data_IF_429289686311
#
_entry.id   IF_429289686311
#
_cell.length_a   1.000
_cell.length_b   1.000
_cell.length_c   1.000
_cell.angle_alpha   90.00
_cell.angle_beta   90.00
_cell.angle_gamma   90.00
#
_symmetry.space_group_name_H-M   'P 1'
#
loop_
_entity.id
_entity.type
_entity.pdbx_description
1 polymer ?
#
# COMPACT_ATOMS: atom_id res chain seq x y z
N UNK A 1 92.50 8.56 -24.36
CA UNK A 1 90.95 8.13 -24.35
C UNK A 1 90.00 8.12 -23.12
N UNK A 2 90.03 8.70 -22.47
CA UNK A 2 89.04 8.24 -21.05
C UNK A 2 88.03 9.73 -20.73
N UNK A 3 87.78 10.50 -20.80
CA UNK A 3 87.04 11.95 -20.15
C UNK A 3 85.60 12.14 -20.75
N UNK A 4 85.14 11.78 -22.06
CA UNK A 4 83.61 11.79 -22.55
C UNK A 4 82.85 10.47 -22.30
N UNK A 5 83.42 9.38 -21.76
CA UNK A 5 83.20 7.94 -21.32
C UNK A 5 82.04 8.22 -20.01
N UNK A 6 82.99 8.97 -18.78
CA UNK A 6 82.70 9.24 -17.63
C UNK A 6 81.56 10.37 -17.01
N UNK A 7 81.88 11.62 -17.90
CA UNK A 7 80.48 12.34 -18.09
C UNK A 7 79.32 12.03 -18.18
N UNK A 8 79.10 10.37 -19.49
CA UNK A 8 77.98 9.70 -19.66
C UNK A 8 76.86 9.33 -18.94
N UNK A 9 78.12 8.31 -18.17
CA UNK A 9 77.94 7.46 -17.24
C UNK A 9 77.46 8.14 -15.25
N UNK A 10 78.23 9.24 -15.25
CA UNK A 10 77.92 10.14 -14.18
C UNK A 10 76.42 10.96 -14.68
N UNK A 11 76.04 11.47 -15.60
CA UNK A 11 74.94 12.07 -16.00
C UNK A 11 73.48 10.91 -16.22
N UNK A 12 73.79 9.49 -16.16
CA UNK A 12 72.90 8.68 -16.31
C UNK A 12 72.53 7.90 -15.15
N UNK A 13 73.59 8.04 -13.93
CA UNK A 13 73.52 8.11 -12.52
C UNK A 13 72.51 8.86 -12.09
N UNK A 14 73.01 10.08 -12.32
CA UNK A 14 72.34 11.22 -11.31
C UNK A 14 70.63 11.46 -11.84
N UNK A 15 70.34 10.91 -13.10
CA UNK A 15 69.38 11.20 -13.78
C UNK A 15 68.35 9.61 -13.04
N UNK A 16 69.23 8.78 -13.38
CA UNK A 16 68.17 7.69 -12.12
C UNK A 16 67.77 7.42 -10.94
N UNK A 17 69.16 8.33 -9.75
CA UNK A 17 68.58 8.85 -8.56
C UNK A 17 68.19 9.73 -8.51
N UNK A 18 67.37 10.69 -9.43
CA UNK A 18 66.97 12.03 -9.33
C UNK A 18 65.36 11.39 -9.64
N UNK A 19 65.55 10.23 -10.74
CA UNK A 19 63.61 9.99 -10.85
C UNK A 19 63.33 9.39 -10.12
N UNK A 20 64.43 8.39 -9.31
CA UNK A 20 63.82 7.27 -8.10
C UNK A 20 63.32 8.19 -7.22
N UNK A 21 64.21 9.51 -6.61
CA UNK A 21 63.78 10.38 -5.25
C UNK A 21 62.09 11.22 -6.14
N UNK A 22 62.06 11.34 -7.26
CA UNK A 22 60.98 12.15 -7.73
C UNK A 22 59.63 11.37 -7.66
N UNK A 23 59.98 9.87 -8.28
CA UNK A 23 58.64 8.86 -8.06
C UNK A 23 58.22 8.74 -6.56
N UNK A 24 59.69 8.37 -5.88
CA UNK A 24 58.88 8.01 -4.03
C UNK A 24 58.22 9.15 -2.75
N UNK A 25 58.42 10.86 -3.88
CA UNK A 25 58.03 11.70 -3.41
C UNK A 25 56.59 12.07 -3.72
N UNK A 26 56.51 11.66 -4.96
CA UNK A 26 54.87 11.66 -5.13
C UNK A 26 54.03 10.48 -4.42
N UNK A 27 54.66 9.28 -4.99
CA UNK A 27 54.10 8.37 -3.97
C UNK A 27 53.78 8.68 -2.39
N UNK A 28 54.63 8.51 -1.62
CA UNK A 28 54.27 9.69 -0.12
C UNK A 28 53.25 10.37 -0.01
N UNK A 29 53.13 11.87 -0.75
CA UNK A 29 51.94 12.66 -1.29
C UNK A 29 51.21 11.69 -1.35
N UNK A 30 50.63 11.36 -2.15
CA UNK A 30 49.39 10.36 -2.52
C UNK A 30 48.95 9.38 -1.51
N UNK A 31 50.01 9.04 -0.49
CA UNK A 31 49.73 7.62 0.64
C UNK A 31 49.32 8.91 1.44
N UNK A 32 49.79 10.28 1.79
CA UNK A 32 49.40 11.28 3.02
C UNK A 32 48.25 11.99 2.65
N UNK A 33 47.78 12.33 1.22
CA UNK A 33 46.42 12.71 0.97
C UNK A 33 45.35 11.69 0.64
N UNK A 34 45.21 10.58 1.09
CA UNK A 34 44.62 9.70 0.69
C UNK A 34 43.95 9.02 2.81
N UNK A 35 45.26 9.49 3.06
CA UNK A 35 44.94 9.04 4.76
C UNK A 35 44.15 10.68 5.34
N UNK A 36 45.09 11.62 4.74
CA UNK A 36 44.06 12.44 5.23
C UNK A 36 42.45 12.61 4.75
N UNK A 37 42.25 12.19 3.73
CA UNK A 37 41.25 12.37 2.96
C UNK A 37 40.24 11.23 4.17
N UNK A 38 40.83 10.07 4.34
CA UNK A 38 40.01 8.98 5.30
C UNK A 38 39.92 9.62 6.55
N UNK A 39 40.75 10.71 7.35
CA UNK A 39 39.94 10.90 8.44
C UNK A 39 39.34 12.29 8.65
N UNK A 40 39.22 13.50 7.34
CA UNK A 40 38.32 13.91 7.50
C UNK A 40 36.76 13.45 7.09
N UNK A 41 36.46 12.28 6.64
CA UNK A 41 35.43 11.36 6.05
C UNK A 41 35.22 11.02 7.34
N UNK A 42 36.19 10.25 8.04
CA UNK A 42 35.81 9.57 9.54
C UNK A 42 35.75 10.73 10.80
N UNK A 43 35.67 12.06 10.58
CA UNK A 43 35.48 13.11 11.67
C UNK A 43 34.10 13.47 11.17
N UNK A 44 33.46 13.45 10.07
CA UNK A 44 32.55 13.66 9.37
C UNK A 44 30.95 12.83 9.40
N UNK A 45 31.93 11.89 9.36
CA UNK A 45 31.32 10.55 10.40
C UNK A 45 30.57 10.57 11.36
N UNK A 46 31.53 11.08 12.19
CA UNK A 46 31.37 11.65 13.88
C UNK A 46 30.13 12.71 14.29
N UNK A 47 30.31 13.32 13.41
CA UNK A 47 29.80 14.51 13.44
C UNK A 47 28.49 14.34 13.22
N UNK A 48 27.62 13.73 11.96
CA UNK A 48 26.87 13.07 11.81
C UNK A 48 26.14 12.05 12.42
N UNK A 49 26.74 11.18 13.31
CA UNK A 49 26.11 10.13 14.24
C UNK A 49 25.67 10.79 15.46
N UNK A 50 26.55 12.03 15.58
CA UNK A 50 25.97 13.02 16.85
C UNK A 50 24.91 13.68 16.96
N UNK A 51 24.79 13.78 15.31
CA UNK A 51 23.33 14.93 15.22
C UNK A 51 22.36 13.74 15.34
N UNK A 52 22.76 12.44 14.60
CA UNK A 52 21.54 11.69 14.85
C UNK A 52 21.09 11.09 16.20
N UNK A 53 21.95 11.35 17.22
CA UNK A 53 21.73 11.34 18.74
C UNK A 53 20.95 11.87 19.49
N UNK A 54 21.49 13.47 18.71
CA UNK A 54 20.68 14.51 19.41
C UNK A 54 19.06 14.50 18.33
N UNK A 55 18.96 14.13 17.52
CA UNK A 55 17.72 14.02 16.65
C UNK A 55 16.75 13.25 17.66
N UNK A 56 17.35 11.67 17.69
CA UNK A 56 16.86 10.77 18.67
C UNK A 56 16.50 10.95 20.50
N UNK A 57 16.86 11.97 20.79
CA UNK A 57 16.75 12.95 21.90
C UNK A 57 15.98 13.98 21.48
N UNK A 58 15.60 14.66 20.69
CA UNK A 58 14.66 15.52 20.82
C UNK A 58 13.83 15.18 20.33
N UNK A 59 13.36 13.61 19.00
CA UNK A 59 12.26 12.77 18.99
C UNK A 59 11.66 11.93 20.40
N UNK A 60 12.70 11.62 21.55
CA UNK A 60 12.30 10.96 22.53
C UNK A 60 11.77 11.68 23.49
N UNK A 61 11.84 12.98 23.65
CA UNK A 61 11.59 14.11 24.69
C UNK A 61 10.32 14.24 24.82
N UNK A 62 9.42 14.15 25.55
CA UNK A 62 7.55 13.61 25.79
C UNK A 62 7.68 15.27 25.34
N UNK A 63 6.52 15.33 24.48
CA UNK A 63 5.59 16.77 23.92
C UNK A 63 4.86 17.34 25.22
N UNK A 64 5.27 18.63 25.46
CA UNK A 64 4.10 19.18 26.32
C UNK A 64 3.08 18.70 26.67
N UNK A 65 2.14 18.62 27.53
CA UNK A 65 1.05 17.90 27.57
C UNK A 65 -0.26 19.50 27.08
N UNK A 66 -0.87 19.27 25.94
CA UNK A 66 -1.95 19.96 25.55
C UNK A 66 -3.07 19.54 26.25
N UNK A 67 -3.62 20.28 26.78
CA UNK A 67 -4.78 19.63 28.06
C UNK A 67 -5.60 18.84 28.08
N UNK A 68 -5.15 18.00 29.33
CA UNK A 68 -5.93 16.73 29.68
C UNK A 68 -7.53 16.91 29.93
N UNK A 69 -8.43 17.78 29.62
CA UNK A 69 -9.36 17.77 30.40
C UNK A 69 -10.56 18.07 29.09
N UNK A 70 -10.55 17.07 27.86
CA UNK A 70 -11.77 17.16 27.64
C UNK A 70 -11.63 15.80 27.01
N UNK A 71 -10.61 15.14 26.64
CA UNK A 71 -10.87 13.67 26.12
C UNK A 71 -11.64 12.60 26.83
N UNK A 72 -11.42 12.15 28.09
CA UNK A 72 -12.27 11.78 29.22
C UNK A 72 -14.17 11.88 28.96
N UNK A 73 -14.42 13.18 28.85
CA UNK A 73 -15.29 13.40 28.70
C UNK A 73 -16.24 13.47 27.26
N UNK A 74 -15.59 13.70 26.22
CA UNK A 74 -16.09 12.99 24.96
C UNK A 74 -16.48 11.73 24.79
N UNK A 75 -15.20 10.60 25.09
CA UNK A 75 -15.31 9.18 25.34
C UNK A 75 -16.71 8.66 26.28
N UNK A 76 -17.01 9.34 27.87
CA UNK A 76 -18.06 9.25 28.51
C UNK A 76 -19.23 9.41 27.62
N UNK A 77 -19.44 10.38 26.75
CA UNK A 77 -20.58 11.10 25.93
C UNK A 77 -20.80 10.04 24.89
N UNK A 78 -19.73 9.43 24.10
CA UNK A 78 -20.04 8.81 23.11
C UNK A 78 -20.30 7.27 23.54
N UNK A 79 -19.66 6.46 24.69
CA UNK A 79 -20.39 5.61 25.35
C UNK A 79 -21.42 5.46 26.01
N UNK A 80 -21.91 6.38 26.41
CA UNK A 80 -23.61 6.92 26.59
C UNK A 80 -24.38 6.79 25.71
N UNK A 81 -24.26 7.07 24.03
CA UNK A 81 -24.77 7.20 23.27
C UNK A 81 -25.11 5.97 22.78
N UNK A 82 -24.00 4.78 22.73
CA UNK A 82 -24.60 3.87 22.12
C UNK A 82 -25.12 3.02 23.27
N UNK A 83 -24.98 3.05 24.39
CA UNK A 83 -25.96 2.13 25.52
C UNK A 83 -27.05 2.63 25.28
N UNK A 84 -27.42 4.16 25.47
CA UNK A 84 -28.80 4.30 25.25
C UNK A 84 -29.31 4.23 24.18
N UNK A 85 -28.93 4.48 22.76
CA UNK A 85 -29.43 3.52 21.44
C UNK A 85 -29.86 2.32 21.28
N UNK A 86 -28.84 1.22 22.07
CA UNK A 86 -29.14 0.04 22.55
C UNK A 86 -30.15 -0.14 23.45
N UNK A 87 -30.45 0.69 24.52
CA UNK A 87 -31.29 0.23 25.78
C UNK A 87 -32.98 0.60 24.97
N UNK A 88 -32.45 1.68 24.35
CA UNK A 88 -34.20 2.49 24.00
C UNK A 88 -34.76 1.53 22.36
N UNK A 89 -33.71 0.55 22.04
CA UNK A 89 -34.00 -0.04 20.70
C UNK A 89 -35.15 -0.32 20.44
N UNK A 90 -36.07 0.30 19.18
CA UNK A 90 -37.19 0.27 19.06
C UNK A 90 -37.65 -0.78 18.03
N UNK A 91 -38.71 -1.40 17.76
CA UNK A 91 -39.10 -2.89 17.06
C UNK A 91 -39.57 -1.85 16.05
N UNK A 92 -38.80 -2.36 14.92
CA UNK A 92 -39.10 -2.44 13.50
C UNK A 92 -38.55 -1.26 12.74
N UNK A 93 -38.06 -0.64 13.79
CA UNK A 93 -37.01 0.34 13.17
C UNK A 93 -35.34 0.39 14.03
N UNK A 94 -34.79 0.99 13.72
CA UNK A 94 -33.17 1.43 14.54
C UNK A 94 -32.69 2.69 14.77
N UNK A 95 -32.53 2.85 16.03
CA UNK A 95 -31.74 3.72 16.68
C UNK A 95 -30.94 3.96 16.04
N UNK A 96 -29.83 4.89 15.22
CA UNK A 96 -28.41 5.26 14.21
C UNK A 96 -27.66 6.07 15.38
N UNK A 97 -26.30 5.74 15.68
CA UNK A 97 -25.70 6.97 16.44
C UNK A 97 -24.30 6.75 15.26
N UNK A 98 -24.17 8.25 14.63
CA UNK A 98 -22.68 8.31 13.81
C UNK A 98 -21.91 9.36 14.53
N UNK A 99 -20.67 8.72 14.51
CA UNK A 99 -19.62 9.61 15.22
C UNK A 99 -18.30 9.07 14.81
N UNK A 100 -17.22 10.57 14.88
CA UNK A 100 -16.02 10.40 14.48
C UNK A 100 -14.90 9.45 15.61
N UNK A 101 -13.92 8.59 14.46
CA UNK A 101 -13.65 7.54 14.79
C UNK A 101 -12.71 8.01 15.82
N UNK A 102 -11.47 9.04 15.37
CA UNK A 102 -10.46 9.40 15.96
C UNK A 102 -10.89 10.17 16.99
N UNK A 103 -11.86 10.60 17.20
CA UNK A 103 -12.10 11.57 18.28
C UNK A 103 -13.09 10.77 19.72
N UNK A 104 -14.25 9.76 19.09
CA UNK A 104 -14.80 9.44 19.72
C UNK A 104 -15.91 10.63 19.81
N UNK A 105 -16.13 11.51 19.03
CA UNK A 105 -16.89 12.72 18.97
C UNK A 105 -18.32 11.56 18.32
N UNK A 106 -19.45 11.93 19.28
CA UNK A 106 -20.95 12.13 18.41
C UNK A 106 -21.47 13.08 17.43
N UNK A 107 -21.33 12.63 16.08
CA UNK A 107 -21.66 13.80 15.25
C UNK A 107 -23.11 13.59 14.78
N UNK A 108 -24.18 12.68 15.09
CA UNK A 108 -25.54 12.90 15.16
C UNK A 108 -26.15 11.35 15.66
N UNK A 109 -27.17 11.20 15.90
CA UNK A 109 -28.10 10.34 16.75
C UNK A 109 -29.67 10.55 16.00
N UNK A 110 -30.37 9.77 15.24
CA UNK A 110 -31.32 9.27 14.68
C UNK A 110 -32.38 8.21 14.87
N UNK A 111 -33.55 8.02 14.61
CA UNK A 111 -34.22 6.69 14.33
C UNK A 111 -34.76 6.71 12.73
N UNK A 112 -34.54 5.33 12.56
CA UNK A 112 -35.03 4.79 11.05
C UNK A 112 -35.47 3.59 10.93
N UNK A 113 -36.07 3.38 9.77
CA UNK A 113 -36.77 2.38 9.34
C UNK A 113 -35.62 1.37 8.76
N UNK A 114 -34.56 1.90 8.29
CA UNK A 114 -33.54 0.48 7.32
C UNK A 114 -32.07 1.23 8.10
N UNK A 115 -31.00 0.38 8.05
CA UNK A 115 -29.57 0.50 8.28
C UNK A 115 -29.08 1.00 6.92
N UNK A 116 -29.14 2.07 7.03
CA UNK A 116 -27.84 2.18 5.70
C UNK A 116 -27.49 3.53 5.89
N UNK A 117 -25.97 3.54 5.21
CA UNK A 117 -25.94 5.28 5.51
C UNK A 117 -24.97 5.00 3.73
N UNK A 118 -24.79 6.33 2.73
CA UNK A 118 -24.44 6.73 1.26
C UNK A 118 -23.98 8.20 1.86
N UNK A 119 -22.52 8.43 1.42
CA UNK A 119 -22.17 9.92 1.46
C UNK A 119 -20.87 10.05 0.82
N UNK A 120 -19.98 10.77 0.31
CA UNK A 120 -18.89 10.88 0.00
C UNK A 120 -18.00 11.84 0.46
N UNK A 121 -16.60 12.20 0.82
CA UNK A 121 -15.63 12.67 1.54
C UNK A 121 -16.21 13.45 3.02
N UNK A 122 -16.82 14.92 2.77
CA UNK A 122 -16.95 15.79 3.95
C UNK A 122 -18.56 15.71 3.75
N UNK A 123 -19.27 15.70 2.83
CA UNK A 123 -20.76 15.79 1.81
C UNK A 123 -21.98 16.17 2.82
N UNK A 124 -21.78 14.95 4.32
CA UNK A 124 -22.76 15.20 5.27
C UNK A 124 -21.88 15.38 6.21
N UNK A 125 -21.26 15.49 6.84
CA UNK A 125 -20.53 15.73 8.43
C UNK A 125 -19.91 16.18 7.74
N UNK A 126 -18.56 16.92 9.07
CA UNK A 126 -17.53 17.79 9.07
C UNK A 126 -16.59 17.01 9.60
N UNK A 127 -16.39 15.74 9.25
CA UNK A 127 -15.81 14.55 9.49
C UNK A 127 -15.29 13.80 8.26
N UNK A 128 -14.01 14.01 7.89
CA UNK A 128 -13.45 12.81 6.66
C UNK A 128 -14.04 11.31 6.51
N UNK A 129 -14.77 11.19 5.34
CA UNK A 129 -15.33 9.77 5.19
C UNK A 129 -14.43 9.16 6.07
N UNK A 130 -13.25 9.01 5.70
CA UNK A 130 -12.30 8.01 6.38
C UNK A 130 -12.34 7.51 8.11
N UNK A 131 -12.80 8.33 8.43
CA UNK A 131 -13.12 8.79 10.01
C UNK A 131 -14.24 8.51 10.62
N UNK A 132 -14.92 8.13 9.86
CA UNK A 132 -16.40 7.59 10.16
C UNK A 132 -17.12 6.62 10.22
N UNK A 133 -17.56 6.63 11.83
CA UNK A 133 -18.21 5.24 12.49
C UNK A 133 -19.52 5.37 12.44
N UNK A 134 -20.43 4.66 12.22
CA UNK A 134 -21.48 3.87 12.58
C UNK A 134 -22.05 3.33 13.17
N UNK A 135 -23.42 3.29 14.05
CA UNK A 135 -24.08 2.06 14.99
C UNK A 135 -25.61 2.23 14.69
N UNK A 136 -25.96 0.76 14.77
CA UNK A 136 -27.36 1.06 14.74
C UNK A 136 -27.94 -0.21 15.90
N UNK A 137 -28.69 0.22 16.51
CA UNK A 137 -29.62 -0.83 17.33
C UNK A 137 -31.17 -0.59 17.22
N UNK A 138 -31.73 -2.06 17.30
CA UNK A 138 -32.80 -2.62 16.32
C UNK A 138 -33.48 -3.94 16.96
N UNK A 139 -35.16 -4.07 17.00
CA UNK A 139 -35.37 -5.03 17.80
C UNK A 139 -36.73 -5.77 16.03
N UNK A 140 -36.28 -7.12 16.04
CA UNK A 140 -36.82 -7.52 14.82
C UNK A 140 -37.77 -8.72 15.59
N UNK A 141 -38.73 -8.96 15.41
CA UNK A 141 -40.05 -9.17 15.97
C UNK A 141 -40.60 -10.56 15.23
N UNK A 142 -40.39 -11.84 16.11
CA UNK A 142 -40.82 -12.69 14.93
C UNK A 142 -42.10 -13.66 15.81
N UNK A 143 -43.03 -13.66 15.09
CA UNK A 143 -44.24 -14.93 15.91
C UNK A 143 -44.10 -16.16 15.83
N UNK A 144 -42.82 -17.09 15.34
CA UNK A 144 -42.42 -18.34 15.44
C UNK A 144 -41.20 -18.12 15.04
N UNK A 145 -40.46 -19.08 14.60
CA UNK A 145 -39.30 -19.73 14.49
C UNK A 145 -39.24 -19.55 13.04
N UNK A 146 -38.33 -18.70 12.49
CA UNK A 146 -38.03 -18.60 11.40
C UNK A 146 -36.46 -17.74 10.83
N UNK A 147 -36.85 -19.00 9.47
CA UNK A 147 -35.62 -18.41 9.17
C UNK A 147 -35.36 -16.94 8.04
N UNK A 148 -34.34 -16.12 8.39
CA UNK A 148 -33.88 -14.84 7.58
C UNK A 148 -32.29 -15.17 7.01
N UNK A 149 -32.39 -13.98 5.82
CA UNK A 149 -31.04 -13.87 5.34
C UNK A 149 -30.66 -12.69 5.81
N UNK A 150 -29.30 -12.48 6.10
CA UNK A 150 -28.88 -11.19 6.04
C UNK A 150 -28.45 -10.73 4.65
N UNK A 151 -28.25 -9.34 4.52
CA UNK A 151 -28.20 -9.06 3.00
C UNK A 151 -26.69 -7.95 3.52
N UNK A 152 -25.81 -7.98 3.57
CA UNK A 152 -24.61 -7.05 3.65
C UNK A 152 -24.14 -6.20 2.02
N UNK A 153 -24.62 -5.14 1.65
CA UNK A 153 -24.25 -4.15 0.61
C UNK A 153 -22.94 -3.20 1.48
N UNK A 154 -22.02 -3.66 1.46
CA UNK A 154 -20.99 -2.41 2.15
C UNK A 154 -19.99 -2.41 0.79
N UNK A 155 -19.69 -0.80 0.51
CA UNK A 155 -18.30 -0.45 -0.52
C UNK A 155 -17.13 -0.98 0.29
N UNK A 156 -16.45 0.75 0.99
CA UNK A 156 -15.09 0.23 1.49
C UNK A 156 -15.47 0.76 3.31
N UNK A 157 -14.94 -0.53 4.02
CA UNK A 157 -15.10 0.00 5.29
C UNK A 157 -15.19 -1.80 5.94
N UNK A 158 -15.27 -1.59 7.46
CA UNK A 158 -15.99 -2.91 8.01
C UNK A 158 -16.76 -2.79 8.70
N UNK A 159 -17.97 -3.77 8.39
CA UNK A 159 -19.56 -4.17 9.35
C UNK A 159 -19.04 -5.29 9.99
N UNK A 160 -20.01 -5.12 11.43
CA UNK A 160 -19.93 -6.01 12.15
C UNK A 160 -21.72 -5.99 12.73
N UNK A 161 -21.96 -7.56 12.49
CA UNK A 161 -23.43 -7.72 12.85
C UNK A 161 -23.14 -8.60 14.32
N UNK A 162 -24.67 -8.43 15.29
CA UNK A 162 -24.76 -9.12 16.67
C UNK A 162 -25.70 -9.26 16.92
N UNK A 163 -26.75 -10.60 16.87
CA UNK A 163 -28.17 -10.66 17.52
C UNK A 163 -27.98 -11.11 19.03
N UNK A 164 -28.81 -10.39 19.49
CA UNK A 164 -29.02 -10.71 20.69
C UNK A 164 -27.08 -10.62 21.94
N UNK A 165 -26.60 -10.23 21.07
CA UNK A 165 -24.81 -10.11 21.71
C UNK A 165 -24.46 -11.13 20.73
N UNK A 166 -24.73 -11.81 20.22
CA UNK A 166 -23.56 -13.15 19.34
C UNK A 166 -23.58 -12.41 18.20
N UNK A 167 -22.20 -11.93 17.69
CA UNK A 167 -21.68 -11.80 16.61
C UNK A 167 -22.13 -12.95 15.38
N UNK A 168 -22.60 -12.58 14.28
CA UNK A 168 -22.98 -13.60 13.06
C UNK A 168 -22.34 -13.22 12.38
N UNK A 169 -21.71 -11.65 11.62
CA UNK A 169 -21.11 -11.47 10.46
C UNK A 169 -19.99 -10.48 11.47
N UNK A 170 -19.02 -10.67 10.64
CA UNK A 170 -18.01 -9.62 10.83
C UNK A 170 -16.77 -9.43 9.95
N UNK A 171 -16.85 -8.51 8.82
CA UNK A 171 -16.25 -8.38 7.46
C UNK A 171 -16.41 -7.11 7.15
N UNK A 172 -15.79 -7.06 5.78
CA UNK A 172 -15.48 -5.79 4.67
C UNK A 172 -15.83 -6.23 3.27
N UNK A 173 -16.81 -7.21 3.10
CA UNK A 173 -17.43 -7.93 2.00
C UNK A 173 -19.16 -8.02 1.60
N UNK A 174 -19.21 -7.56 0.65
CA UNK A 174 -20.63 -8.09 0.21
C UNK A 174 -21.11 -9.41 0.92
N UNK A 175 -22.22 -9.75 1.64
CA UNK A 175 -22.37 -10.83 2.30
C UNK A 175 -24.26 -11.04 2.47
N UNK A 176 -24.62 -12.44 1.87
CA UNK A 176 -25.75 -12.79 2.41
C UNK A 176 -25.16 -13.96 2.89
N UNK A 177 -26.32 -14.57 3.81
CA UNK A 177 -26.23 -15.70 4.75
C UNK A 177 -27.06 -15.43 5.54
N UNK A 178 -27.94 -17.20 5.69
CA UNK A 178 -28.66 -17.54 6.39
C UNK A 178 -28.61 -17.44 7.79
N UNK A 179 -29.52 -16.65 8.55
CA UNK A 179 -29.77 -16.53 10.15
C UNK A 179 -31.59 -17.24 10.85
N UNK A 180 -31.04 -18.12 11.65
CA UNK A 180 -32.17 -18.69 11.91
C UNK A 180 -32.63 -17.68 13.43
N UNK A 181 -33.75 -17.09 13.07
CA UNK A 181 -34.43 -16.30 14.53
C UNK A 181 -35.04 -17.57 15.46
N UNK A 182 -35.36 -17.61 16.76
CA UNK A 182 -36.35 -18.09 17.47
C UNK A 182 -37.97 -17.12 17.05
N UNK A 183 -38.67 -17.91 17.72
CA UNK A 183 -39.91 -17.00 18.11
C UNK A 183 -39.70 -16.09 19.08
N UNK A 184 -39.62 -14.64 18.87
CA UNK A 184 -39.43 -13.60 19.69
C UNK A 184 -39.52 -12.28 19.59
N UNK A 185 -38.71 -11.28 20.08
CA UNK A 185 -37.76 -10.20 19.85
C UNK A 185 -36.82 -10.45 19.90
N UNK A 186 -36.15 -9.91 18.62
CA UNK A 186 -34.14 -10.41 18.82
C UNK A 186 -33.72 -8.87 18.71
N UNK A 187 -32.42 -8.53 19.50
CA UNK A 187 -31.92 -7.12 19.48
C UNK A 187 -31.05 -7.66 18.09
N UNK A 188 -31.04 -6.38 17.23
CA UNK A 188 -30.15 -6.82 15.92
C UNK A 188 -29.14 -5.63 16.52
N UNK A 189 -27.75 -5.52 16.76
CA UNK A 189 -26.89 -4.23 16.70
C UNK A 189 -25.99 -4.77 15.36
N UNK A 190 -25.76 -3.33 14.37
CA UNK A 190 -24.83 -3.19 13.42
C UNK A 190 -23.84 -2.12 13.83
N UNK A 191 -22.54 -2.57 13.42
CA UNK A 191 -21.28 -1.36 13.83
C UNK A 191 -21.19 -1.53 12.28
N UNK A 192 -20.37 -0.35 12.18
CA UNK A 192 -19.60 0.08 10.51
C UNK A 192 -18.38 0.86 11.32
N UNK A 193 -17.42 1.05 10.34
CA UNK A 193 -16.18 2.04 10.27
C UNK A 193 -16.16 2.22 8.75
N UNK A 194 -15.83 3.23 8.46
CA UNK A 194 -15.22 3.68 7.38
C UNK A 194 -13.72 3.83 7.44
N UNK A 195 -12.97 3.61 6.44
CA UNK A 195 -11.81 3.89 6.28
C UNK A 195 -11.26 4.41 4.82
N UNK A 196 -12.32 4.52 4.36
CA UNK A 196 -12.26 5.05 2.87
C UNK A 196 -12.65 6.80 2.41
N UNK A 197 -12.51 7.27 1.21
CA UNK A 197 -13.02 8.79 0.87
C UNK A 197 -14.41 8.61 0.20
N UNK A 198 -15.27 7.44 0.59
CA UNK A 198 -16.80 7.35 0.54
C UNK A 198 -17.29 6.25 1.43
N UNK A 199 -18.31 6.26 1.86
CA UNK A 199 -18.92 5.85 2.55
C UNK A 199 -20.52 5.26 2.23
N UNK A 200 -20.28 4.00 1.99
CA UNK A 200 -21.31 3.10 1.74
C UNK A 200 -22.08 2.59 2.37
N UNK A 201 -23.00 2.23 3.10
CA UNK A 201 -23.33 0.48 3.85
C UNK A 201 -24.85 0.89 4.06
N UNK A 202 -25.30 -0.73 3.63
CA UNK A 202 -26.77 -1.09 3.66
C UNK A 202 -27.05 -2.72 4.18
N UNK A 203 -27.57 -3.00 5.04
CA UNK A 203 -27.82 -4.32 5.93
C UNK A 203 -29.26 -3.94 5.70
N UNK A 204 -29.77 -5.38 5.58
CA UNK A 204 -31.22 -5.71 5.43
C UNK A 204 -30.94 -7.15 5.82
N UNK A 205 -32.66 -7.81 6.52
CA UNK A 205 -33.23 -8.57 6.76
C UNK A 205 -33.81 -9.17 5.86
N UNK A 206 -33.89 -10.32 5.30
CA UNK A 206 -34.69 -10.49 3.71
C UNK A 206 -35.16 -12.03 3.82
N UNK A 207 -36.43 -12.52 3.25
CA UNK A 207 -36.65 -13.91 3.07
C UNK A 207 -35.87 -14.52 2.19
N UNK A 208 -35.98 -15.25 1.98
CA UNK A 208 -35.19 -16.55 1.01
C UNK A 208 -35.39 -16.36 -0.77
N UNK A 209 -36.45 -16.18 -0.27
CA UNK A 209 -37.62 -15.53 -2.14
C UNK A 209 -36.70 -14.27 -2.81
N UNK A 210 -36.76 -13.23 -1.42
CA UNK A 210 -36.01 -11.94 -1.73
C UNK A 210 -34.41 -12.22 -2.17
N UNK A 211 -33.91 -13.22 -1.96
CA UNK A 211 -32.11 -13.81 -2.21
C UNK A 211 -32.59 -13.79 -3.59
N UNK A 212 -33.45 -14.60 -4.61
CA UNK A 212 -33.46 -15.59 -5.61
C UNK A 212 -34.05 -14.27 -7.00
N UNK A 213 -34.36 -13.10 -6.53
CA UNK A 213 -35.08 -11.86 -7.09
C UNK A 213 -33.88 -11.08 -8.40
N UNK A 214 -32.50 -10.97 -7.84
CA UNK A 214 -31.86 -9.95 -8.46
C UNK A 214 -31.44 -11.20 -9.93
N UNK A 215 -31.41 -12.05 -9.77
CA UNK A 215 -31.31 -13.01 -10.96
C UNK A 215 -31.87 -13.30 -11.88
N UNK A 216 -33.46 -12.68 -11.78
CA UNK A 216 -34.61 -12.92 -12.77
C UNK A 216 -35.08 -11.67 -13.30
N UNK A 217 -34.22 -11.02 -14.34
CA UNK A 217 -34.96 -9.85 -15.38
C UNK A 217 -34.61 -8.39 -14.31
N UNK A 218 -34.03 -7.42 -15.26
CA UNK A 218 -34.11 -6.03 -14.94
C UNK A 218 -35.03 -5.35 -15.14
N UNK A 219 -35.47 -4.23 -13.60
CA UNK A 219 -36.06 -3.52 -13.55
C UNK A 219 -35.25 -2.30 -13.00
N UNK A 220 -34.96 -0.96 -14.20
CA UNK A 220 -34.20 0.15 -13.92
C UNK A 220 -35.33 1.01 -12.97
N UNK A 221 -34.62 1.39 -12.17
CA UNK A 221 -35.23 2.43 -11.56
C UNK A 221 -33.96 3.86 -11.52
N UNK A 222 -34.23 4.78 -11.88
CA UNK A 222 -33.72 5.92 -12.48
C UNK A 222 -32.30 6.53 -11.41
N UNK A 223 -31.10 5.50 -11.23
CA UNK A 223 -29.98 5.83 -10.88
C UNK A 223 -29.34 7.03 -11.94
N UNK A 224 -29.13 8.22 -11.53
CA UNK A 224 -28.40 8.80 -12.16
C UNK A 224 -26.79 8.24 -12.25
N UNK A 225 -26.47 7.55 -13.38
CA UNK A 225 -25.15 7.21 -13.74
C UNK A 225 -24.51 7.94 -14.65
N UNK A 226 -23.34 8.64 -13.74
CA UNK A 226 -22.03 8.97 -14.75
C UNK A 226 -20.85 8.34 -14.18
N UNK A 227 -21.12 6.92 -15.22
CA UNK A 227 -19.90 5.70 -15.55
C UNK A 227 -18.20 6.00 -15.16
N UNK A 228 -17.33 4.93 -15.43
CA UNK A 228 -17.18 3.79 -15.85
C UNK A 228 -16.98 2.91 -14.27
N UNK A 229 -17.54 1.32 -14.91
CA UNK A 229 -16.81 0.32 -14.31
C UNK A 229 -15.16 0.27 -13.66
N UNK A 230 -15.28 0.07 -12.27
CA UNK A 230 -14.12 -0.56 -12.14
C UNK A 230 -13.60 -2.03 -11.50
N UNK A 231 -12.87 -2.76 -11.93
CA UNK A 231 -12.57 -4.25 -12.34
C UNK A 231 -11.30 -4.37 -10.92
N UNK A 232 -11.49 -4.20 -9.37
CA UNK A 232 -10.59 -5.04 -7.83
C UNK A 232 -11.13 -5.42 -7.32
N UNK A 233 -11.78 -6.62 -7.71
CA UNK A 233 -11.65 -7.21 -6.47
C UNK A 233 -10.59 -7.81 -5.86
N UNK A 234 -10.15 -7.85 -4.93
CA UNK A 234 -9.22 -8.74 -4.15
C UNK A 234 -9.48 -8.59 -2.24
N UNK A 235 -9.53 -9.20 -1.74
CA UNK A 235 -9.51 -9.44 -0.64
C UNK A 235 -7.85 -8.89 0.44
N UNK A 236 -8.17 -8.69 1.49
CA UNK A 236 -7.46 -8.13 2.86
C UNK A 236 -7.35 -8.99 3.88
N UNK A 237 -7.50 -10.06 3.80
CA UNK A 237 -7.04 -11.05 4.82
C UNK A 237 -5.57 -10.68 5.61
N UNK A 238 -5.61 -9.97 6.92
CA UNK A 238 -4.28 -9.88 7.83
C UNK A 238 -3.56 -11.20 7.94
N UNK A 239 -2.12 -11.01 7.53
CA UNK A 239 -1.67 -12.21 7.74
C UNK A 239 -1.71 -13.66 6.71
N UNK A 240 -1.57 -13.15 5.46
CA UNK A 240 -1.34 -14.18 4.77
C UNK A 240 0.03 -13.08 3.44
N UNK A 241 0.93 -14.17 2.87
CA UNK A 241 1.67 -13.29 1.92
C UNK A 241 0.56 -13.90 0.71
N UNK A 242 0.50 -13.06 0.24
CA UNK A 242 -0.04 -13.17 -1.31
C UNK A 242 -1.16 -13.98 -1.01
N UNK A 243 -2.49 -13.46 -1.34
CA UNK A 243 -3.76 -14.40 -1.62
C UNK A 243 -3.26 -15.09 -2.96
N UNK A 244 -3.33 -16.76 -2.69
CA UNK A 244 -3.05 -17.65 -3.67
C UNK A 244 -3.76 -17.53 -5.21
N UNK A 245 -3.76 -16.11 -5.36
CA UNK A 245 -4.24 -15.95 -7.13
C UNK A 245 -3.35 -16.01 -7.59
N UNK A 246 -3.11 -17.43 -8.00
CA UNK A 246 -1.96 -18.53 -9.07
C UNK A 246 -2.50 -18.00 -10.05
N UNK A 247 -1.80 -16.74 -10.70
CA UNK A 247 -0.96 -16.52 -12.41
C UNK A 247 -0.19 -17.20 -12.06
N UNK A 248 0.78 -17.91 -12.41
CA UNK A 248 2.20 -18.50 -12.81
C UNK A 248 2.75 -17.42 -13.10
N UNK A 249 3.35 -16.42 -12.57
CA UNK A 249 4.38 -15.44 -13.68
C UNK A 249 5.48 -16.07 -13.78
N UNK A 250 5.55 -16.67 -14.95
CA UNK A 250 6.59 -17.38 -15.64
C UNK A 250 7.31 -16.28 -16.90
N UNK A 251 8.63 -16.09 -17.23
CA UNK A 251 8.78 -15.30 -18.06
C UNK A 251 8.77 -16.28 -19.51
N UNK A 252 8.59 -17.77 -19.29
CA UNK A 252 8.44 -18.10 -20.25
C UNK A 252 10.18 -18.42 -21.02
N UNK A 253 10.41 -19.28 -21.81
CA UNK A 253 11.83 -19.66 -22.79
C UNK A 253 12.24 -18.18 -23.07
N UNK A 254 13.02 -17.51 -23.07
CA UNK A 254 14.69 -16.84 -23.21
C UNK A 254 15.04 -16.91 -24.75
N UNK A 255 15.67 -16.37 -25.31
CA UNK A 255 16.08 -16.71 -26.35
C UNK A 255 17.57 -16.98 -25.55
N UNK A 256 18.72 -17.95 -27.11
CA UNK A 256 19.98 -18.64 -26.05
C UNK A 256 20.68 -17.25 -26.30
N UNK A 257 20.56 -15.94 -27.14
CA UNK A 257 22.00 -14.94 -26.70
C UNK A 257 21.82 -14.47 -24.84
N UNK A 258 20.76 -14.76 -24.44
CA UNK A 258 20.68 -14.32 -23.00
C UNK A 258 21.18 -15.37 -21.81
N UNK A 259 21.51 -16.10 -22.20
CA UNK A 259 22.60 -17.54 -21.34
C UNK A 259 23.88 -16.90 -21.07
N UNK A 260 24.50 -16.01 -21.84
CA UNK A 260 25.77 -15.37 -21.61
C UNK A 260 25.74 -14.37 -20.94
N UNK A 261 24.50 -13.47 -20.79
CA UNK A 261 24.26 -12.63 -19.69
C UNK A 261 22.68 -11.91 -19.47
N UNK A 262 22.24 -12.93 -18.20
CA UNK A 262 20.91 -13.31 -18.18
C UNK A 262 20.08 -11.57 -17.73
N UNK A 263 18.88 -11.48 -18.37
CA UNK A 263 18.50 -10.54 -17.78
C UNK A 263 17.79 -10.10 -16.71
N UNK A 264 17.63 -9.06 -16.10
CA UNK A 264 16.86 -8.69 -14.85
C UNK A 264 15.57 -7.95 -15.32
N UNK A 265 15.13 -8.13 -13.97
CA UNK A 265 13.29 -7.52 -14.18
C UNK A 265 13.77 -5.88 -13.99
N UNK A 266 13.13 -5.24 -14.86
CA UNK A 266 12.86 -3.32 -14.49
C UNK A 266 11.05 -3.13 -14.28
N UNK A 267 10.69 -2.75 -13.22
CA UNK A 267 9.34 -2.65 -13.09
C UNK A 267 9.02 -0.99 -12.99
N UNK A 268 8.27 -1.12 -14.04
CA UNK A 268 7.77 0.28 -14.06
C UNK A 268 6.04 0.29 -14.00
N UNK A 269 5.58 0.70 -12.61
CA UNK A 269 3.97 1.17 -12.73
C UNK A 269 3.74 2.20 -12.66
N UNK A 270 2.72 2.83 -12.93
CA UNK A 270 1.74 4.06 -13.89
C UNK A 270 0.52 3.85 -13.46
N UNK A 271 -0.19 4.52 -12.54
CA UNK A 271 -1.63 3.95 -12.10
C UNK A 271 -2.27 5.02 -13.45
N UNK A 272 -2.23 6.35 -13.99
CA UNK A 272 -2.70 6.57 -14.89
C UNK A 272 -1.77 7.75 -15.75
N UNK A 273 -2.26 8.15 -16.98
CA UNK A 273 -1.75 8.92 -17.99
C UNK A 273 -1.89 10.45 -17.51
N UNK A 274 -1.22 11.28 -17.99
CA UNK A 274 -2.21 13.01 -17.96
C UNK A 274 -2.74 13.05 -19.77
N UNK A 275 -1.59 12.45 -20.24
CA UNK A 275 -2.53 12.68 -21.75
C UNK A 275 -3.76 11.98 -21.99
N UNK A 276 -4.37 12.80 -22.78
CA UNK A 276 -5.65 12.61 -23.27
C UNK A 276 -6.14 11.52 -23.73
N UNK A 277 -5.10 10.20 -24.70
CA UNK A 277 -4.89 9.15 -25.26
C UNK A 277 -4.81 7.98 -24.69
N UNK A 278 -4.29 8.30 -23.34
CA UNK A 278 -4.17 7.50 -21.99
C UNK A 278 -2.43 7.27 -22.31
N UNK A 279 -1.83 8.02 -23.42
CA UNK A 279 -0.70 7.13 -23.42
C UNK A 279 0.49 7.42 -22.47
N UNK A 280 1.69 6.73 -22.46
CA UNK A 280 3.05 7.09 -21.04
C UNK A 280 3.85 6.47 -21.88
N UNK A 281 5.13 7.43 -22.45
CA UNK A 281 6.24 7.42 -22.70
C UNK A 281 7.20 6.92 -22.45
N UNK A 282 7.69 6.17 -21.88
CA UNK A 282 8.51 5.23 -20.66
C UNK A 282 10.51 5.37 -21.84
N UNK A 283 11.16 6.15 -21.30
CA UNK A 283 12.71 6.98 -22.02
C UNK A 283 13.47 5.60 -20.55
N UNK A 284 13.63 4.79 -21.44
CA UNK A 284 15.02 3.83 -20.67
C UNK A 284 16.36 4.09 -20.72
N UNK A 285 16.59 4.12 -19.46
CA UNK A 285 18.31 4.67 -19.36
C UNK A 285 19.51 3.30 -19.83
N UNK A 286 20.51 3.67 -19.65
CA UNK A 286 21.57 2.82 -20.10
C UNK A 286 21.38 1.82 -18.83
N UNK A 287 21.28 0.45 -18.85
CA UNK A 287 21.52 -0.40 -17.81
C UNK A 287 22.69 -1.65 -18.11
N UNK A 288 23.38 -2.27 -17.19
CA UNK A 288 24.57 -2.53 -17.46
C UNK A 288 24.77 -4.32 -17.85
N UNK A 289 22.81 -4.62 -17.90
CA UNK A 289 22.63 -6.21 -18.71
C UNK A 289 21.14 -6.37 -19.33
N UNK A 290 20.97 -7.17 -19.58
CA UNK A 290 19.66 -7.27 -20.47
C UNK A 290 18.71 -6.80 -19.54
N UNK A 291 17.62 -6.81 -20.18
CA UNK A 291 16.22 -6.29 -19.10
C UNK A 291 15.33 -7.21 -19.96
N UNK A 292 14.47 -7.58 -18.85
CA UNK A 292 12.86 -7.96 -19.11
C UNK A 292 11.88 -6.57 -18.52
N UNK A 293 11.60 -5.60 -19.08
CA UNK A 293 10.22 -5.18 -18.57
C UNK A 293 8.99 -5.35 -18.00
N UNK A 294 8.55 -5.09 -16.96
CA UNK A 294 7.54 -5.34 -16.44
C UNK A 294 6.56 -4.21 -16.10
N UNK A 295 5.38 -4.09 -16.88
CA UNK A 295 4.81 -2.88 -17.37
C UNK A 295 3.31 -3.01 -16.72
N UNK A 296 3.08 -2.00 -15.74
CA UNK A 296 1.92 -2.36 -14.99
C UNK A 296 1.02 -0.67 -15.26
N UNK A 297 -0.40 -0.32 -15.13
CA UNK A 297 -0.69 0.44 -15.06
C UNK A 297 -2.55 0.38 -14.87
N UNK A 298 -3.25 1.21 -14.38
CA UNK A 298 -4.77 1.16 -14.72
C UNK A 298 -5.37 1.16 -16.25
N UNK A 299 -6.42 0.47 -16.11
CA UNK A 299 -7.05 0.20 -17.60
C UNK A 299 -7.26 1.35 -18.34
N UNK A 300 -6.65 1.20 -19.67
CA UNK A 300 -6.45 1.40 -21.04
C UNK A 300 -4.96 2.58 -20.64
N UNK A 301 -4.09 2.33 -20.45
CA UNK A 301 -2.77 2.70 -20.09
C UNK A 301 -2.23 2.41 -21.61
N UNK A 302 -1.68 2.95 -22.46
CA UNK A 302 -0.54 2.71 -23.65
C UNK A 302 0.24 2.90 -23.40
N UNK A 303 1.50 1.99 -23.39
CA UNK A 303 3.06 2.57 -23.30
C UNK A 303 3.80 1.95 -24.70
N UNK A 304 4.60 3.30 -24.54
CA UNK A 304 5.36 4.12 -25.27
C UNK A 304 6.77 3.84 -25.19
N UNK A 305 7.53 2.77 -25.91
CA UNK A 305 8.91 2.64 -24.79
C UNK A 305 9.90 3.14 -26.41
N UNK A 306 10.48 4.10 -25.47
CA UNK A 306 12.02 4.68 -26.46
C UNK A 306 13.04 4.28 -25.41
N UNK A 307 13.99 3.46 -26.52
CA UNK A 307 15.43 2.94 -25.85
C UNK A 307 16.38 4.23 -26.37
N UNK A 308 16.71 5.11 -26.17
CA UNK A 308 18.23 6.10 -27.06
C UNK A 308 19.00 5.74 -26.02
N UNK A 309 19.25 4.51 -25.14
CA UNK A 309 20.67 4.49 -24.73
C UNK A 309 20.75 2.87 -25.36
N UNK A 310 20.34 2.33 -26.52
CA UNK A 310 20.35 1.25 -26.52
C UNK A 310 20.51 -0.06 -25.59
N UNK A 311 19.57 -0.11 -24.83
CA UNK A 311 19.65 -1.11 -23.96
C UNK A 311 19.02 -2.19 -24.24
N UNK A 312 19.71 -3.45 -24.28
CA UNK A 312 19.13 -4.80 -24.53
C UNK A 312 18.10 -4.89 -23.90
N UNK A 313 17.15 -5.10 -24.92
CA UNK A 313 15.25 -5.57 -23.87
C UNK A 313 15.32 -7.42 -24.19
N UNK A 314 15.35 -8.18 -24.01
CA UNK A 314 14.85 -10.07 -23.68
C UNK A 314 13.62 -9.52 -24.40
N UNK A 315 12.86 -9.02 -23.17
CA UNK A 315 11.33 -9.21 -23.24
C UNK A 315 10.55 -8.20 -22.77
N UNK A 316 9.34 -7.86 -23.30
CA UNK A 316 8.44 -6.78 -22.26
C UNK A 316 7.17 -7.72 -22.05
N UNK A 317 6.77 -7.47 -20.80
CA UNK A 317 5.16 -7.76 -20.06
C UNK A 317 4.79 -7.00 -19.71
N UNK A 318 3.43 -7.07 -19.90
CA UNK A 318 2.63 -6.09 -19.73
C UNK A 318 0.98 -6.12 -18.92
N UNK A 319 0.40 -5.32 -18.36
CA UNK A 319 -0.79 -5.78 -17.48
C UNK A 319 -1.92 -5.88 -18.42
N UNK A 320 -2.96 -7.14 -18.36
CA UNK A 320 -3.73 -7.65 -20.01
C UNK A 320 -4.83 -6.28 -20.26
N UNK A 321 -4.99 -5.30 -19.74
CA UNK A 321 -6.19 -3.98 -19.60
C UNK A 321 -5.09 -3.04 -20.15
N UNK A 322 -3.46 -3.16 -20.63
CA UNK A 322 -2.62 -1.93 -21.02
C UNK A 322 -2.21 -2.74 -22.52
N UNK A 323 -1.47 -1.79 -23.15
CA UNK A 323 -0.91 -2.27 -24.40
C UNK A 323 0.11 -1.15 -24.42
N UNK A 324 1.03 -1.95 -25.38
CA UNK A 324 2.53 -1.77 -25.94
C UNK A 324 2.88 -1.44 -27.52
N UNK A 325 3.46 -0.14 -27.65
CA UNK A 325 4.41 0.25 -28.84
C UNK A 325 5.39 0.15 -28.81
N UNK A 326 6.47 -0.27 -29.13
CA UNK A 326 7.76 0.09 -29.42
C UNK A 326 8.61 0.57 -30.56
N UNK A 327 8.95 1.81 -30.58
CA UNK A 327 9.90 2.07 -31.53
C UNK A 327 11.08 1.41 -31.75
N UNK A 328 11.70 0.43 -32.28
CA UNK A 328 12.76 -0.15 -32.19
C UNK A 328 12.71 -0.87 -33.18
N UNK A 329 13.95 -1.34 -34.16
CA UNK A 329 14.95 -1.74 -35.28
C UNK A 329 14.22 -3.55 -35.11
N UNK A 330 14.88 -4.25 -34.20
CA UNK A 330 14.50 -5.02 -33.55
C UNK A 330 12.93 -5.76 -33.07
N UNK A 331 12.68 -6.50 -33.61
CA UNK A 331 11.51 -7.09 -32.92
C UNK A 331 11.75 -8.01 -31.57
N UNK A 332 10.92 -7.26 -30.44
CA UNK A 332 11.11 -7.44 -28.72
C UNK A 332 9.28 -8.86 -28.93
N UNK A 333 9.49 -9.30 -28.08
CA UNK A 333 8.43 -9.82 -27.32
C UNK A 333 7.80 -9.57 -26.65
N UNK A 334 6.30 -9.52 -26.77
CA UNK A 334 5.60 -8.49 -26.16
C UNK A 334 4.43 -9.66 -25.76
N UNK A 335 4.45 -10.16 -24.14
CA UNK A 335 3.47 -10.48 -23.44
C UNK A 335 2.04 -10.21 -22.35
N UNK A 336 1.50 -10.25 -23.00
CA UNK A 336 0.02 -9.65 -21.88
C UNK A 336 -0.13 -10.60 -20.20
N UNK A 337 0.23 -10.34 -19.26
CA UNK A 337 0.14 -11.11 -18.05
C UNK A 337 -0.67 -10.44 -17.29
N UNK A 338 -1.25 -11.45 -16.24
CA UNK A 338 -2.28 -11.02 -15.03
C UNK A 338 -0.91 -11.25 -13.73
N UNK A 339 -0.76 -9.77 -13.01
CA UNK A 339 0.51 -9.84 -12.39
C UNK A 339 -0.35 -9.06 -11.02
N UNK A 340 0.35 -8.81 -10.02
CA UNK A 340 -0.56 -7.96 -8.53
C UNK A 340 0.22 -6.63 -9.49
N UNK A 341 -0.85 -6.04 -9.07
CA UNK A 341 -0.59 -4.10 -9.45
C UNK A 341 0.41 -3.80 -8.82
N UNK A 342 1.52 -3.24 -9.69
CA UNK A 342 2.63 -2.47 -9.39
C UNK A 342 2.63 -1.47 -8.51
N UNK A 343 1.45 -0.56 -8.90
CA UNK A 343 0.98 1.07 -8.25
C UNK A 343 0.69 0.73 -6.65
N UNK A 344 -0.24 -0.69 -6.24
CA UNK A 344 -0.50 -0.70 -4.98
C UNK A 344 0.82 -0.52 -4.03
N UNK A 345 2.53 -0.75 -4.58
CA UNK A 345 3.54 -0.80 -3.76
C UNK A 345 4.06 0.65 -3.87
N UNK A 346 4.83 1.08 -2.46
CA UNK A 346 5.57 2.08 -2.56
C UNK A 346 7.14 1.69 -2.12
N UNK A 347 8.23 2.77 -2.15
CA UNK A 347 9.05 2.61 -1.98
C UNK A 347 9.66 3.23 -0.79
N UNK A 348 9.16 4.43 -0.69
CA UNK A 348 8.75 5.85 0.06
C UNK A 348 8.12 5.55 1.43
N UNK A 349 7.35 6.55 2.21
CA UNK A 349 6.94 6.18 3.43
C UNK A 349 5.55 5.62 3.36
N UNK A 350 5.20 4.99 4.14
CA UNK A 350 3.85 4.48 4.02
C UNK A 350 2.46 5.08 4.89
N UNK A 351 1.58 5.51 3.93
CA UNK A 351 0.59 6.41 5.10
C UNK A 351 -0.15 5.39 5.39
N UNK A 352 0.01 4.88 6.99
CA UNK A 352 -0.85 3.91 7.68
C UNK A 352 -1.58 4.37 9.04
N UNK A 353 -2.60 3.84 8.97
CA UNK A 353 -3.80 4.19 10.08
C UNK A 353 -3.79 2.63 11.11
N UNK A 354 -4.05 3.05 12.19
CA UNK A 354 -4.34 2.29 12.96
C UNK A 354 -5.75 2.94 13.72
N UNK A 355 -6.96 1.95 13.34
CA UNK A 355 -8.19 2.00 14.22
C UNK A 355 -8.70 0.53 15.04
N UNK A 356 -8.88 0.87 16.08
CA UNK A 356 -9.69 -0.16 16.95
C UNK A 356 -9.09 -2.14 16.49
N UNK A 357 -7.62 -1.45 16.32
CA UNK A 357 -6.56 -2.95 16.21
C UNK A 357 -7.10 -3.37 15.12
N UNK A 358 -7.49 -2.41 14.15
CA UNK A 358 -7.45 -3.07 12.37
C UNK A 358 -6.42 -1.79 12.20
N UNK A 359 -5.32 -2.22 11.27
CA UNK A 359 -4.54 -1.56 10.73
C UNK A 359 -4.33 -1.83 9.24
N UNK A 360 -4.30 -0.77 8.58
CA UNK A 360 -4.58 -0.27 7.48
C UNK A 360 -3.36 0.93 6.71
N UNK A 361 -3.03 0.26 5.27
CA UNK A 361 -2.28 1.37 5.14
C UNK A 361 -2.91 1.66 3.56
N UNK A 362 -2.38 2.98 2.77
CA UNK A 362 -3.11 2.94 1.61
C UNK A 362 -1.84 2.52 0.46
N UNK A 363 -0.87 2.14 0.27
CA UNK A 363 -0.40 1.16 0.43
C UNK A 363 0.79 0.25 0.50
N UNK A 364 1.19 -0.61 0.27
CA UNK A 364 1.74 -1.97 0.75
C UNK A 364 3.29 -1.67 0.43
N UNK A 365 4.10 -2.31 1.14
CA UNK A 365 5.76 -2.52 1.05
C UNK A 365 6.12 -2.89 -0.05
N UNK A 366 7.05 -2.39 -0.75
CA UNK A 366 7.56 -3.09 -2.17
C UNK A 366 8.47 -3.74 -1.68
N UNK A 367 9.03 -4.45 -0.67
CA UNK A 367 9.98 -5.02 -0.48
C UNK A 367 10.07 -6.57 -0.74
N UNK A 368 8.50 -6.86 -0.29
CA UNK A 368 7.83 -8.54 -0.07
C UNK A 368 7.47 -8.73 -2.08
N UNK A 369 6.92 -7.78 -2.58
CA UNK A 369 6.19 -8.23 -4.19
C UNK A 369 7.99 -8.38 -4.73
N UNK A 370 8.83 -7.47 -4.80
CA UNK A 370 10.45 -8.25 -5.37
C UNK A 370 10.69 -9.17 -5.06
N UNK A 371 10.58 -9.71 -3.60
CA UNK A 371 11.64 -10.73 -3.37
C UNK A 371 10.45 -12.06 -3.98
N UNK A 372 8.91 -11.56 -4.16
CA UNK A 372 8.04 -12.22 -4.61
C UNK A 372 8.25 -12.78 -6.19
N UNK A 373 8.42 -11.91 -6.68
CA UNK A 373 9.05 -11.56 -8.20
C UNK A 373 10.19 -12.33 -8.85
N UNK A 374 11.65 -12.48 -7.66
CA UNK A 374 12.76 -12.94 -7.35
C UNK A 374 12.46 -13.95 -7.46
N UNK A 375 11.46 -14.52 -6.36
CA UNK A 375 11.91 -15.86 -6.12
C UNK A 375 10.64 -17.18 -7.30
N UNK A 376 9.58 -16.15 -8.15
CA UNK A 376 9.00 -17.04 -9.04
C UNK A 376 9.58 -16.88 -10.21
N UNK A 377 10.14 -15.88 -10.90
CA UNK A 377 10.64 -15.87 -12.30
C UNK A 377 12.41 -16.41 -12.28
N UNK A 378 13.05 -16.29 -10.84
CA UNK A 378 14.58 -16.57 -10.75
C UNK A 378 15.66 -15.51 -11.53
N UNK A 379 14.44 -14.89 -11.74
CA UNK A 379 15.57 -13.36 -12.32
C UNK A 379 15.62 -12.20 -10.86
N UNK A 380 17.19 -11.51 -10.92
CA UNK A 380 17.23 -10.67 -10.07
C UNK A 380 16.07 -9.42 -10.59
N UNK A 381 15.60 -8.58 -9.52
CA UNK A 381 15.24 -6.67 -10.54
C UNK A 381 16.60 -6.20 -10.12
N UNK A 382 16.56 -5.36 -11.34
CA UNK A 382 17.55 -4.09 -11.22
C UNK A 382 17.19 -2.57 -10.80
N UNK A 383 15.98 -2.61 -11.16
CA UNK A 383 15.45 -1.22 -10.96
C UNK A 383 13.70 -1.24 -10.76
N UNK A 384 13.59 -0.03 -10.08
CA UNK A 384 11.53 0.30 -10.31
C UNK A 384 11.86 1.51 -10.64
N UNK A 385 10.71 2.48 -11.15
CA UNK A 385 10.03 3.21 -11.63
C UNK A 385 8.55 2.87 -10.59
N UNK A 386 7.61 3.84 -9.97
CA UNK A 386 6.45 3.84 -10.18
C UNK A 386 6.12 5.17 -9.60
N UNK A 387 5.15 5.83 -10.54
CA UNK A 387 4.31 7.07 -10.52
C UNK A 387 2.96 6.57 -10.44
N UNK A 388 2.17 7.74 -9.65
CA UNK A 388 0.70 7.95 -9.55
C UNK A 388 0.33 8.09 -11.09
N UNK A 389 0.65 9.30 -11.46
CA UNK A 389 0.36 9.93 -13.21
C UNK A 389 1.17 10.55 -13.88
N UNK A 390 1.61 10.34 -15.24
CA UNK A 390 2.44 10.77 -16.09
C UNK A 390 2.65 10.53 -17.00
N UNK A 391 2.52 11.88 -18.44
CA UNK A 391 3.11 11.25 -19.34
C UNK A 391 4.01 10.80 -20.06
N UNK A 392 5.11 11.15 -18.94
CA UNK A 392 6.06 10.39 -19.57
C UNK A 392 7.27 10.02 -18.51
N UNK A 393 7.92 8.67 -18.33
CA UNK A 393 8.95 9.16 -17.34
C UNK A 393 9.96 7.72 -17.75
N UNK A 394 11.05 8.38 -16.91
CA UNK A 394 12.17 7.55 -17.04
C UNK A 394 12.65 6.57 -16.19
N UNK A 395 13.32 5.71 -16.64
CA UNK A 395 12.86 4.22 -16.09
C UNK A 395 14.41 3.15 -16.06
N UNK A 396 15.11 2.75 -15.35
CA UNK A 396 14.82 3.11 -13.55
C UNK A 396 15.03 4.43 -13.24
N UNK A 397 14.20 4.88 -12.42
CA UNK A 397 13.93 6.11 -11.50
C UNK A 397 14.78 5.35 -9.66
N UNK A 398 15.02 4.54 -9.65
CA UNK A 398 15.38 4.22 -8.68
C UNK A 398 16.06 2.86 -8.80
N UNK A 399 17.39 2.48 -8.05
CA UNK A 399 18.47 1.04 -8.42
C UNK A 399 18.39 0.28 -7.19
N UNK A 400 17.42 -1.03 -7.42
CA UNK A 400 17.22 -1.82 -5.97
C UNK A 400 18.60 -1.69 -5.17
N UNK A 401 19.74 -2.08 -5.75
CA UNK A 401 20.85 -1.81 -4.91
C UNK A 401 20.90 -1.04 -3.62
N UNK A 402 20.60 0.46 -4.34
CA UNK A 402 20.44 1.60 -3.33
C UNK A 402 19.80 1.78 -2.55
N UNK A 403 18.55 1.20 -2.75
CA UNK A 403 17.43 0.81 -1.82
C UNK A 403 16.88 0.12 -1.10
N UNK A 404 17.88 -0.83 -0.77
CA UNK A 404 17.80 -2.26 0.22
C UNK A 404 17.34 -1.34 1.49
N UNK A 405 18.49 -0.97 1.98
CA UNK A 405 18.54 -0.58 3.70
C UNK A 405 16.90 0.14 3.56
N UNK A 406 16.47 0.90 3.09
CA UNK A 406 15.36 1.68 3.43
C UNK A 406 13.79 1.01 2.91
N UNK A 407 14.05 -0.01 1.98
CA UNK A 407 12.91 -0.88 1.95
C UNK A 407 12.79 -1.55 3.21
N UNK A 408 14.05 -2.32 3.47
CA UNK A 408 14.38 -3.05 4.75
C UNK A 408 13.35 -1.99 5.86
N UNK A 409 14.39 -1.04 6.26
CA UNK A 409 13.71 -0.36 6.76
C UNK A 409 11.78 0.40 7.07
N UNK A 410 11.63 0.43 5.99
CA UNK A 410 10.12 0.41 5.86
C UNK A 410 9.41 -0.80 6.14
N UNK A 411 9.51 -2.23 5.46
CA UNK A 411 9.17 -3.05 5.89
C UNK A 411 9.36 -3.44 7.03
N UNK A 412 9.99 -3.00 8.00
CA UNK A 412 10.19 -3.69 9.70
C UNK A 412 9.26 -2.83 10.46
N UNK A 413 9.22 -1.19 10.01
CA UNK A 413 8.16 -0.25 10.72
C UNK A 413 7.03 -0.55 9.79
N UNK A 414 6.80 -0.79 8.95
CA UNK A 414 5.32 -1.26 8.96
C UNK A 414 4.63 -3.05 9.66
N UNK A 415 5.58 -3.85 10.25
CA UNK A 415 5.26 -4.92 10.60
C UNK A 415 5.23 -4.55 12.10
N UNK A 416 6.22 -3.76 12.47
CA UNK A 416 6.16 -3.35 14.24
C UNK A 416 4.87 -2.45 14.55
N UNK A 417 4.30 -1.27 13.69
CA UNK A 417 3.17 -0.28 13.55
C UNK A 417 2.09 -1.59 13.34
N UNK A 418 2.36 -2.40 12.43
CA UNK A 418 0.98 -3.50 12.45
C UNK A 418 0.73 -4.08 13.71
N UNK A 419 1.85 -5.12 14.38
CA UNK A 419 1.63 -5.49 15.30
C UNK A 419 1.42 -4.81 16.40
N UNK A 420 1.77 -3.46 16.77
CA UNK A 420 1.64 -2.39 17.69
C UNK A 420 0.31 -2.62 17.43
N UNK A 421 -0.69 -2.54 16.33
CA UNK A 421 -1.82 -2.13 16.49
C UNK A 421 -2.66 -3.74 16.79
N UNK A 422 -2.37 -4.64 16.32
CA UNK A 422 -3.16 -5.62 16.57
C UNK A 422 -3.03 -6.01 17.81
N UNK A 423 -1.63 -5.72 18.79
CA UNK A 423 -1.51 -5.94 20.01
C UNK A 423 -2.04 -4.54 20.67
N UNK A 424 -3.01 -3.88 20.62
CA UNK A 424 -4.20 -2.98 20.79
C UNK A 424 -5.47 -3.46 20.49
N UNK A 425 -5.14 -4.56 19.82
CA UNK A 425 -6.31 -5.78 20.20
C UNK A 425 -6.13 -6.27 21.35
N UNK A 426 -6.32 -5.86 22.72
CA UNK A 426 -6.37 -6.59 23.56
C UNK A 426 -7.41 -7.12 24.48
N UNK A 427 -8.20 -8.38 25.03
CA UNK A 427 -8.82 -9.01 24.97
C UNK A 427 -10.25 -8.66 25.58
N UNK A 428 -11.64 -8.84 24.77
CA UNK A 428 -12.92 -9.09 25.06
C UNK A 428 -13.14 -7.54 24.47
N UNK A 429 -13.94 -6.89 24.51
CA UNK A 429 -14.71 -5.46 23.79
C UNK A 429 -15.28 -5.24 25.18
N UNK A 430 -15.21 -5.78 26.42
CA UNK A 430 -15.85 -5.32 27.74
C UNK A 430 -14.97 -4.98 27.84
N UNK A 431 -13.63 -4.71 28.23
CA UNK A 431 -12.19 -4.31 28.42
C UNK A 431 -12.17 -2.56 27.80
N UNK A 432 -12.94 -2.32 26.61
CA UNK A 432 -12.83 -1.07 25.95
C UNK A 432 -14.15 0.01 26.76
N UNK A 433 -15.01 -0.83 27.52
CA UNK A 433 -15.93 -0.31 28.75
C UNK A 433 -15.10 0.19 29.84
N UNK A 434 -14.80 -0.83 30.65
CA UNK A 434 -13.80 -0.92 32.03
C UNK A 434 -12.67 0.16 32.13
N UNK A 435 -12.32 0.26 30.67
CA UNK A 435 -10.94 1.02 31.05
C UNK A 435 -11.13 2.86 30.67
N UNK A 436 -12.57 3.34 31.12
CA UNK A 436 -13.26 4.30 30.92
C UNK A 436 -13.61 4.81 32.36
#
# INVERSE_FOLDING_TARGET
MQEPTRKLLLGLAIGAIVGTVAYYQVDSRQKAQKTQAAKVALQDNEAAIRNVDKMVADIMAPSKPEAATDRSEIINRFAAALVSAKASAPKGEFNAVYFDTRLGKVLDKTTMPKIGISYAWHDQYETPSEDFGAYWAGKAGFDQDTLKYFKVDISQGVARIAVDGVVVYEGDEKAEFPYHFSRGDHLVEVRFFNNWHTTDLAVSIVNEDEVQEENRHPVSLPIKHSRPSDPYEESNQGLAFLPQQSATLSVGSLSPEFTANPPQLLLVGIYKSTLPDSSVTVVLNKAPTPLILMLDGGSGVHWVIKNPANTPIAKVIHSRDTSVSLETPVPIPVEAKEFPSLTSFRSDDLSCSCAGAYFHCENRPLLPLINALQLKTGLPVYGYTMEYEAAMVEAPKQILAGTLKNLGGQLQRFRDESRQCSAKASPNFDTMLDAF
#
